data_IF_005942848173
#
_entry.id   IF_005942848173
#
_cell.length_a   1.000
_cell.length_b   1.000
_cell.length_c   1.000
_cell.angle_alpha   90.00
_cell.angle_beta   90.00
_cell.angle_gamma   90.00
#
_symmetry.space_group_name_H-M   'P 1'
#
loop_
_entity.id
_entity.type
_entity.pdbx_description
1 polymer ?
#
# COMPACT_ATOMS: atom_id res chain seq x y z
N UNK A 1 28.58 -24.83 14.57
CA UNK A 1 28.00 -23.73 12.85
C UNK A 1 27.10 -23.57 12.23
N UNK A 2 25.93 -24.91 12.52
CA UNK A 2 24.77 -24.17 11.68
C UNK A 2 23.65 -23.57 12.21
N UNK A 3 23.82 -23.39 13.66
CA UNK A 3 22.60 -22.48 14.25
C UNK A 3 22.67 -20.86 13.80
N UNK A 4 23.96 -20.37 13.15
CA UNK A 4 24.21 -19.10 13.08
C UNK A 4 23.29 -18.96 11.82
N UNK A 5 23.82 -19.77 10.47
CA UNK A 5 23.09 -19.63 9.33
C UNK A 5 21.69 -19.89 9.43
N UNK A 6 20.70 -20.66 10.17
CA UNK A 6 19.36 -20.90 10.51
C UNK A 6 19.12 -19.90 11.54
N UNK A 7 20.01 -18.94 12.21
CA UNK A 7 19.37 -17.46 12.63
C UNK A 7 19.22 -16.24 11.63
N UNK A 8 20.06 -16.24 10.51
CA UNK A 8 20.56 -15.52 9.64
C UNK A 8 19.07 -15.98 8.51
N UNK A 9 18.67 -16.89 8.23
CA UNK A 9 17.65 -17.56 7.66
C UNK A 9 16.33 -16.71 7.76
N UNK A 10 16.03 -17.16 9.44
CA UNK A 10 14.74 -16.93 9.83
C UNK A 10 14.68 -15.35 10.12
N UNK A 11 15.75 -14.16 10.13
CA UNK A 11 16.12 -13.27 10.06
C UNK A 11 15.77 -12.49 9.00
N UNK A 12 16.32 -12.89 7.90
CA UNK A 12 16.10 -12.24 6.47
C UNK A 12 14.63 -12.79 6.15
N UNK A 13 13.90 -14.38 6.25
CA UNK A 13 12.52 -14.23 5.85
C UNK A 13 11.54 -13.59 7.06
N UNK A 14 11.85 -13.00 8.09
CA UNK A 14 10.48 -12.18 8.84
C UNK A 14 11.33 -10.59 8.41
N UNK A 15 12.49 -10.39 7.64
CA UNK A 15 12.55 -8.78 7.38
C UNK A 15 11.85 -8.77 6.23
N UNK A 16 11.63 -9.75 5.22
CA UNK A 16 11.44 -10.01 4.06
C UNK A 16 9.27 -9.80 4.25
N UNK A 17 8.37 -10.45 4.96
CA UNK A 17 7.13 -10.81 5.20
C UNK A 17 6.98 -9.35 5.45
N UNK A 18 7.76 -8.32 6.62
CA UNK A 18 7.74 -7.65 7.13
C UNK A 18 7.36 -6.58 5.95
N UNK A 19 8.34 -6.25 5.03
CA UNK A 19 8.54 -5.38 3.73
C UNK A 19 7.56 -5.44 3.32
N UNK A 20 6.96 -6.79 2.64
CA UNK A 20 5.69 -6.83 1.73
C UNK A 20 4.56 -6.96 2.38
N UNK A 21 4.23 -6.87 4.10
CA UNK A 21 3.33 -6.71 4.26
C UNK A 21 3.61 -5.05 3.97
N UNK A 22 4.42 -4.13 4.45
CA UNK A 22 4.31 -2.57 4.24
C UNK A 22 3.55 -2.08 3.26
N UNK A 23 4.81 -2.93 1.97
CA UNK A 23 4.57 -2.32 0.83
C UNK A 23 2.82 -2.35 0.61
N UNK A 24 2.52 -3.92 0.88
CA UNK A 24 0.89 -3.96 0.39
C UNK A 24 -0.34 -3.12 1.49
N UNK A 25 0.41 -2.62 2.69
CA UNK A 25 -0.35 -1.77 3.69
C UNK A 25 -0.37 -0.30 2.91
N UNK A 26 1.06 -0.33 1.92
CA UNK A 26 1.26 1.16 1.37
C UNK A 26 0.17 1.50 0.22
N UNK A 27 -0.05 0.01 -0.57
CA UNK A 27 -0.32 -0.14 -1.54
C UNK A 27 -1.97 0.61 -1.78
N UNK A 28 -2.25 -0.15 -0.78
CA UNK A 28 -3.84 -0.18 -0.13
C UNK A 28 -4.29 1.07 0.27
N UNK A 29 -3.54 1.92 0.94
CA UNK A 29 -3.37 2.97 1.42
C UNK A 29 -3.44 4.57 0.68
N UNK A 30 -3.27 3.97 -0.49
CA UNK A 30 -2.90 4.86 -2.52
C UNK A 30 -4.09 4.31 -2.98
N UNK A 31 -4.82 3.34 -2.99
CA UNK A 31 -6.21 2.88 -3.27
C UNK A 31 -7.21 3.93 -3.12
N UNK A 32 -7.38 3.65 -1.04
CA UNK A 32 -8.20 4.34 -0.49
C UNK A 32 -8.20 5.76 -0.84
N UNK A 33 -7.14 6.58 -0.83
CA UNK A 33 -6.76 7.73 -1.53
C UNK A 33 -7.50 8.46 -2.78
N UNK A 34 -7.26 7.03 -3.75
CA UNK A 34 -7.75 7.69 -4.44
C UNK A 34 -9.37 7.39 -5.01
N UNK A 35 -9.87 6.61 -3.98
CA UNK A 35 -11.47 6.42 -3.61
C UNK A 35 -11.78 7.30 -3.17
N UNK A 36 -11.46 8.17 -2.48
CA UNK A 36 -11.55 9.77 -1.16
C UNK A 36 -11.97 10.55 -2.40
N UNK A 37 -10.75 10.57 -3.09
CA UNK A 37 -10.56 11.99 -4.16
C UNK A 37 -11.86 11.96 -5.04
N UNK A 38 -12.20 10.52 -5.25
CA UNK A 38 -13.09 10.34 -6.65
C UNK A 38 -14.68 10.65 -5.97
N UNK A 39 -14.78 10.04 -4.97
CA UNK A 39 -16.26 10.12 -4.31
C UNK A 39 -16.07 11.77 -3.85
N UNK A 40 -15.25 12.47 -3.25
CA UNK A 40 -15.02 13.64 -3.06
C UNK A 40 -15.41 14.34 -4.10
N UNK A 41 -14.92 14.41 -5.12
CA UNK A 41 -15.60 14.74 -6.38
C UNK A 41 -16.66 14.98 -6.92
N UNK A 42 -17.42 13.72 -6.82
CA UNK A 42 -18.89 13.46 -6.78
C UNK A 42 -20.02 14.19 -5.86
N UNK A 43 -19.27 14.41 -4.81
CA UNK A 43 -20.05 15.12 -3.40
C UNK A 43 -20.77 13.98 -2.63
N UNK A 44 -19.96 12.70 -2.94
CA UNK A 44 -20.66 12.10 -2.07
C UNK A 44 -19.61 11.52 -0.38
N UNK A 45 -20.43 10.64 0.57
CA UNK A 45 -20.00 11.09 1.54
C UNK A 45 -18.69 9.69 2.01
N UNK A 46 -17.82 9.76 2.97
CA UNK A 46 -17.05 9.13 3.59
C UNK A 46 -17.10 7.31 3.80
N UNK A 47 -18.37 7.01 4.06
CA UNK A 47 -18.71 5.59 3.76
C UNK A 47 -18.68 4.88 2.56
N UNK A 48 -19.26 5.55 1.41
CA UNK A 48 -19.60 5.50 -0.06
C UNK A 48 -17.92 5.43 -0.29
N UNK A 49 -17.23 6.48 0.22
CA UNK A 49 -15.51 6.17 -0.25
C UNK A 49 -14.72 5.02 0.40
N UNK A 50 -15.36 4.43 1.52
CA UNK A 50 -14.92 3.80 1.99
C UNK A 50 -15.42 2.13 1.38
N UNK A 51 -16.26 2.68 1.01
CA UNK A 51 -17.12 0.99 0.11
C UNK A 51 -16.56 0.70 -1.04
N UNK A 52 -16.28 1.76 -1.67
CA UNK A 52 -15.09 1.98 -3.52
C UNK A 52 -14.30 1.42 -2.99
N UNK A 53 -13.52 2.09 -1.75
CA UNK A 53 -12.37 1.55 -1.70
C UNK A 53 -11.93 0.28 -1.60
N UNK A 54 -12.93 -0.17 -1.20
CA UNK A 54 -13.10 -2.02 -0.69
C UNK A 54 -13.32 -2.73 -2.01
N UNK A 55 -13.97 -2.28 -3.13
CA UNK A 55 -13.99 -3.12 -4.52
C UNK A 55 -12.64 -2.58 -5.27
N UNK A 56 -11.94 -1.61 -5.08
CA UNK A 56 -11.06 -1.30 -5.70
C UNK A 56 -9.56 -2.27 -4.95
N UNK A 57 -9.57 -1.92 -3.96
CA UNK A 57 -8.62 -3.25 -3.12
C UNK A 57 -8.80 -4.98 -3.63
N UNK A 58 -9.90 -4.76 -3.67
CA UNK A 58 -10.54 -6.23 -3.97
C UNK A 58 -10.27 -6.65 -5.59
N UNK A 59 -10.04 -5.93 -6.27
CA UNK A 59 -9.37 -5.85 -7.44
C UNK A 59 -8.10 -6.18 -7.76
N UNK A 60 -7.67 -5.38 -7.01
CA UNK A 60 -5.97 -5.43 -7.14
C UNK A 60 -5.06 -6.66 -6.75
N UNK A 61 -5.56 -7.22 -5.58
CA UNK A 61 -6.03 -8.37 -5.10
C UNK A 61 -6.19 -9.82 -5.85
N UNK A 62 -7.29 -9.49 -6.79
CA UNK A 62 -7.24 -10.40 -8.02
C UNK A 62 -6.29 -9.96 -9.76
N UNK A 63 -5.75 -9.08 -9.01
CA UNK A 63 -4.88 -8.74 -10.01
C UNK A 63 -4.55 -7.58 -11.01
N UNK A 64 -5.70 -7.11 -10.87
CA UNK A 64 -5.90 -5.56 -11.29
C UNK A 64 -4.51 -4.46 -10.92
N UNK A 65 -3.74 -3.73 -12.05
CA UNK A 65 -2.85 -3.11 -11.54
C UNK A 65 -2.71 -1.59 -11.35
N UNK A 66 -2.17 -0.61 -10.84
CA UNK A 66 -2.95 0.80 -10.47
C UNK A 66 -3.65 1.66 -11.86
N UNK A 67 -2.81 1.11 -12.81
CA UNK A 67 -3.33 1.57 -13.78
C UNK A 67 -4.66 1.27 -14.16
N UNK A 68 -4.96 -0.24 -14.39
CA UNK A 68 -6.31 -0.74 -14.59
C UNK A 68 -7.39 0.00 -13.43
N UNK A 69 -6.96 0.13 -12.14
CA UNK A 69 -7.64 0.97 -11.52
C UNK A 69 -7.74 2.65 -11.28
N UNK A 70 -6.98 3.22 -12.09
CA UNK A 70 -6.87 4.56 -12.17
C UNK A 70 -7.75 4.88 -13.62
N UNK A 71 -7.38 4.13 -14.91
CA UNK A 71 -8.78 3.95 -15.83
C UNK A 71 -10.04 3.78 -15.24
N UNK A 72 -10.39 2.73 -14.49
CA UNK A 72 -11.42 2.93 -13.83
C UNK A 72 -12.05 3.90 -12.95
N UNK A 73 -11.62 4.50 -12.49
CA UNK A 73 -11.70 5.21 -11.36
C UNK A 73 -12.06 6.80 -12.66
N UNK A 74 -11.32 6.93 -13.57
CA UNK A 74 -11.72 8.08 -14.18
C UNK A 74 -12.70 7.60 -15.49
N UNK A 75 -12.75 6.70 -15.68
CA UNK A 75 -13.75 5.68 -16.54
C UNK A 75 -15.71 6.51 -15.81
N UNK A 76 -15.69 6.44 -14.45
CA UNK A 76 -16.38 6.65 -13.09
C UNK A 76 -17.01 8.17 -13.28
N UNK A 77 -15.64 8.65 -12.93
CA UNK A 77 -15.55 10.00 -12.83
C UNK A 77 -16.28 10.91 -14.45
N UNK A 78 -15.81 10.72 -15.65
CA UNK A 78 -16.05 10.76 -16.59
C UNK A 78 -17.80 10.36 -17.07
N UNK A 79 -18.02 9.33 -16.55
CA UNK A 79 -19.41 8.83 -16.58
C UNK A 79 -20.74 9.67 -15.87
N UNK A 80 -19.86 10.64 -14.92
CA UNK A 80 -20.54 11.81 -14.55
C UNK A 80 -20.54 13.07 -14.39
N UNK A 81 -19.87 13.29 -15.53
CA UNK A 81 -19.39 14.61 -15.85
C UNK A 81 -18.27 15.34 -15.62
N UNK A 82 -17.66 14.43 -14.82
CA UNK A 82 -16.03 14.82 -14.03
C UNK A 82 -14.88 14.53 -14.82
N UNK A 83 -14.31 15.36 -15.61
CA UNK A 83 -13.05 14.97 -16.35
C UNK A 83 -12.13 15.52 -15.52
N UNK A 84 -11.08 14.18 -14.80
CA UNK A 84 -9.69 14.51 -14.26
C UNK A 84 -8.70 13.57 -14.99
N UNK A 85 -7.59 14.21 -15.28
CA UNK A 85 -6.97 14.04 -16.06
C UNK A 85 -5.45 12.41 -15.39
N UNK A 86 -5.37 11.45 -16.20
CA UNK A 86 -5.23 10.39 -15.45
C UNK A 86 -3.42 10.77 -14.34
N UNK A 87 -2.70 11.66 -14.98
CA UNK A 87 -1.58 11.72 -14.05
C UNK A 87 -1.89 13.31 -12.54
N UNK A 88 -3.30 13.09 -12.77
CA UNK A 88 -3.93 13.68 -11.30
C UNK A 88 -4.32 12.32 -10.43
N UNK A 89 -4.49 11.60 -10.98
CA UNK A 89 -5.30 10.15 -10.38
C UNK A 89 -3.75 9.65 -9.33
N UNK A 90 -2.91 9.56 -10.98
CA UNK A 90 -1.32 8.74 -10.47
C UNK A 90 -0.66 9.59 -9.10
N UNK A 91 -0.97 10.68 -9.20
CA UNK A 91 -0.07 12.07 -8.04
C UNK A 91 -1.11 11.77 -6.87
N UNK A 92 -2.71 11.33 -6.74
CA UNK A 92 -3.09 10.80 -5.60
C UNK A 92 -2.76 10.10 -4.82
N UNK A 93 -2.38 9.22 -5.93
CA UNK A 93 -1.97 7.19 -5.23
C UNK A 93 -0.96 7.23 -4.85
N UNK A 94 0.41 8.18 -5.57
CA UNK A 94 1.98 8.49 -4.84
C UNK A 94 1.71 8.67 -3.91
N UNK A 95 1.42 10.06 -3.67
CA UNK A 95 1.31 10.97 -2.34
C UNK A 95 0.70 10.47 -1.19
N UNK A 96 -0.45 9.54 -0.97
CA UNK A 96 -0.51 8.44 -0.11
C UNK A 96 0.22 7.23 0.04
N UNK A 97 0.92 7.05 -0.81
CA UNK A 97 2.01 5.86 -0.89
C UNK A 97 3.23 6.22 -0.27
N UNK A 98 3.72 7.43 -0.36
CA UNK A 98 4.88 8.01 0.20
C UNK A 98 4.91 8.77 1.53
N UNK A 99 3.93 9.14 2.03
CA UNK A 99 3.65 9.42 3.23
C UNK A 99 3.29 8.30 4.24
N UNK A 100 3.33 6.79 3.71
CA UNK A 100 3.28 5.92 4.36
C UNK A 100 4.61 4.48 4.10
N UNK A 101 5.38 5.22 3.41
CA UNK A 101 6.83 4.39 3.29
C UNK A 101 7.99 4.85 4.20
N UNK A 102 7.99 5.22 5.45
CA UNK A 102 8.70 5.38 6.28
C UNK A 102 9.89 4.42 6.28
N UNK A 103 11.20 4.95 6.78
CA UNK A 103 12.37 3.96 5.84
C UNK A 103 12.17 2.89 6.81
N UNK A 104 12.07 1.41 6.90
CA UNK A 104 12.04 0.20 7.44
C UNK A 104 13.10 0.35 8.52
N UNK A 105 12.20 0.36 9.67
CA UNK A 105 13.44 -0.12 10.40
C UNK A 105 14.58 -0.56 10.65
N UNK A 106 15.54 0.59 10.91
CA UNK A 106 16.93 -0.24 10.59
C UNK A 106 17.33 -1.47 10.80
N UNK A 107 17.61 -2.52 10.67
CA UNK A 107 18.32 -3.37 11.37
C UNK A 107 19.59 -3.28 11.85
N UNK A 108 19.62 -2.39 13.02
CA UNK A 108 20.47 -2.33 14.11
C UNK A 108 21.42 -3.78 14.34
N UNK A 109 22.60 -3.64 14.52
CA UNK A 109 23.35 -5.07 14.60
C UNK A 109 23.32 -5.39 15.88
N UNK A 110 22.93 -4.29 16.70
CA UNK A 110 22.49 -4.24 18.02
C UNK A 110 21.26 -5.15 18.49
N UNK A 111 20.19 -5.71 17.82
CA UNK A 111 18.80 -6.02 17.99
C UNK A 111 19.44 -7.95 17.97
N UNK A 112 20.28 -7.82 16.87
CA UNK A 112 20.56 -9.42 16.94
C UNK A 112 21.47 -9.34 18.02
N UNK A 113 22.12 -8.81 18.90
CA UNK A 113 23.41 -8.98 19.99
C UNK A 113 22.79 -9.26 21.30
N UNK A 114 21.21 -8.70 21.63
CA UNK A 114 20.81 -9.37 23.06
C UNK A 114 20.34 -10.27 22.92
N UNK A 115 19.68 -11.02 21.91
CA UNK A 115 19.23 -12.48 21.68
C UNK A 115 20.16 -14.00 22.31
N UNK A 116 21.43 -13.37 21.98
CA UNK A 116 22.82 -14.48 21.70
C UNK A 116 23.66 -14.48 23.60
N UNK A 117 22.89 -14.07 24.28
CA UNK A 117 23.60 -14.27 25.44
C UNK A 117 22.92 -15.61 26.28
N UNK A 118 23.71 -16.10 26.68
CA UNK A 118 23.21 -17.85 27.30
C UNK A 118 23.11 -16.71 28.95
N UNK A 119 22.02 -17.80 29.47
CA UNK A 119 21.93 -17.65 31.02
C UNK A 119 22.64 -18.25 31.65
#
# INVERSE_FOLDING_TARGET
MLKAFEDRERAAEYLFARTEEARFAAHCGGIRALAIFAMAKLGVDGRTAEAYARVLIAAMIEGQHDEDLIERVQADLRANGIDVPAGELRGVMLRATAAQDGPPPEATPEAASRSAAPR
#
